data_IF_321116476415
#
_entry.id   IF_321116476415
#
_cell.length_a   1.000
_cell.length_b   1.000
_cell.length_c   1.000
_cell.angle_alpha   90.00
_cell.angle_beta   90.00
_cell.angle_gamma   90.00
#
_symmetry.space_group_name_H-M   'P 1'
#
loop_
_entity.id
_entity.type
_entity.pdbx_description
1 polymer ?
#
# COMPACT_ATOMS: atom_id res chain seq x y z
N UNK A 1 -1.75 -19.70 2.86
CA UNK A 1 -2.55 -18.88 2.01
C UNK A 1 -1.83 -17.62 2.93
N UNK A 2 -1.94 -16.44 2.67
CA UNK A 2 -2.19 -15.10 3.60
C UNK A 2 -3.63 -14.48 3.32
N UNK A 3 -3.92 -13.98 4.15
CA UNK A 3 -5.03 -13.01 4.56
C UNK A 3 -5.63 -12.06 4.18
N UNK A 4 -4.61 -12.36 3.09
CA UNK A 4 -4.23 -10.57 2.18
C UNK A 4 -4.76 -10.52 1.12
N UNK A 5 -5.76 -9.94 0.36
CA UNK A 5 -5.59 -9.92 -1.17
C UNK A 5 -4.92 -8.18 -1.44
N UNK A 6 -4.61 -8.63 -2.97
CA UNK A 6 -4.40 -7.14 -3.53
C UNK A 6 -5.39 -6.19 -3.53
N UNK A 7 -4.80 -5.00 -3.52
CA UNK A 7 -6.42 -4.14 -3.19
C UNK A 7 -6.42 -3.65 -1.64
N UNK A 8 -5.73 -4.66 -0.37
CA UNK A 8 -6.34 -4.68 0.87
C UNK A 8 -5.52 -3.46 1.38
N UNK A 9 -6.16 -2.77 2.00
CA UNK A 9 -5.07 -1.67 2.97
C UNK A 9 -4.75 -1.89 4.33
N UNK A 10 -3.85 -2.21 4.81
CA UNK A 10 -3.24 -2.78 6.15
C UNK A 10 -2.31 -1.86 6.87
N UNK A 11 -2.10 -1.75 8.02
CA UNK A 11 -1.28 -1.06 8.87
C UNK A 11 -0.37 -2.07 9.09
N UNK A 12 1.19 -1.49 8.98
CA UNK A 12 2.53 -2.71 8.77
C UNK A 12 3.20 -1.36 10.14
N UNK A 13 4.24 -2.68 10.30
CA UNK A 13 5.54 -2.11 10.88
C UNK A 13 6.07 -1.59 10.08
N UNK A 14 6.69 -0.35 9.95
CA UNK A 14 7.93 0.23 8.91
C UNK A 14 8.94 0.97 9.67
N UNK A 15 10.29 0.79 9.11
CA UNK A 15 10.72 1.74 9.81
C UNK A 15 11.82 2.20 8.36
N UNK A 16 11.46 3.01 8.03
CA UNK A 16 12.71 4.20 6.86
C UNK A 16 13.73 4.03 7.18
N UNK A 17 15.05 3.82 6.34
CA UNK A 17 16.30 4.07 6.83
C UNK A 17 16.47 5.05 7.77
N UNK A 18 16.30 6.23 7.21
CA UNK A 18 16.82 7.56 7.97
C UNK A 18 16.17 7.57 9.56
N UNK A 19 14.95 6.73 9.52
CA UNK A 19 14.27 6.91 11.01
C UNK A 19 14.91 6.14 11.70
N UNK A 20 14.78 7.01 13.36
CA UNK A 20 15.23 6.28 14.59
C UNK A 20 14.48 5.63 14.40
N UNK A 21 13.05 5.03 14.66
CA UNK A 21 11.99 4.06 15.48
C UNK A 21 11.30 3.47 14.12
N UNK A 22 10.95 2.49 14.26
CA UNK A 22 9.30 2.17 13.62
C UNK A 22 8.24 2.52 14.05
N UNK A 23 7.04 2.65 12.87
CA UNK A 23 5.96 3.04 13.49
C UNK A 23 5.04 2.55 12.21
N UNK A 24 3.79 2.41 12.91
CA UNK A 24 2.92 1.63 12.14
C UNK A 24 2.52 2.44 11.17
N UNK A 25 2.58 2.51 9.82
CA UNK A 25 1.92 2.80 8.46
C UNK A 25 1.01 2.60 8.02
N UNK A 26 0.40 3.25 6.89
CA UNK A 26 -0.89 2.55 5.99
C UNK A 26 0.17 1.72 5.05
N UNK A 27 0.08 0.87 3.91
CA UNK A 27 -0.05 0.38 2.78
C UNK A 27 -1.16 -0.37 2.15
N UNK A 28 -1.29 0.08 1.09
CA UNK A 28 -1.94 -1.26 0.05
C UNK A 28 -0.91 -2.28 -0.16
N UNK A 29 -1.61 -3.43 -0.43
CA UNK A 29 -0.73 -5.23 -0.82
C UNK A 29 -1.50 -4.93 -2.25
N UNK A 30 0.06 -5.07 -3.66
CA UNK A 30 -0.07 -4.89 -4.45
C UNK A 30 0.62 -6.27 -4.64
N UNK A 31 0.71 -7.14 -4.24
CA UNK A 31 1.14 -8.62 -4.45
C UNK A 31 0.13 -9.39 -5.38
N UNK A 32 0.16 -10.46 -6.32
CA UNK A 32 -1.02 -11.41 -7.01
C UNK A 32 -0.90 -12.43 -6.08
N UNK A 33 -1.86 -12.83 -5.35
CA UNK A 33 -1.81 -14.26 -4.98
C UNK A 33 -0.97 -15.36 -5.10
N UNK A 34 -0.42 -15.39 -6.54
CA UNK A 34 0.35 -16.85 -6.88
C UNK A 34 1.81 -16.44 -6.25
N UNK A 35 2.23 -14.76 -6.46
CA UNK A 35 3.41 -14.36 -5.56
C UNK A 35 3.21 -14.69 -4.00
N UNK A 36 2.25 -14.84 -3.16
CA UNK A 36 1.98 -15.11 -1.67
C UNK A 36 1.65 -15.91 -1.46
N UNK A 37 1.21 -16.86 -2.44
CA UNK A 37 1.53 -18.52 -2.22
C UNK A 37 2.79 -18.85 -2.45
N UNK A 38 3.90 -18.57 -3.83
CA UNK A 38 4.99 -18.87 -3.76
C UNK A 38 6.00 -18.39 -3.23
N UNK A 39 6.15 -17.08 -2.47
CA UNK A 39 7.16 -16.71 -1.83
C UNK A 39 6.83 -16.45 -0.28
N UNK A 40 5.97 -16.75 0.49
CA UNK A 40 5.49 -16.68 1.62
C UNK A 40 5.43 -14.78 2.29
N UNK A 41 5.21 -13.86 1.57
CA UNK A 41 5.78 -12.47 1.43
C UNK A 41 4.98 -11.67 0.75
N UNK A 42 4.57 -10.71 1.32
CA UNK A 42 3.45 -9.59 0.62
C UNK A 42 4.48 -7.97 0.02
N UNK A 43 4.14 -8.17 -1.56
CA UNK A 43 4.55 -6.49 -1.78
C UNK A 43 3.37 -5.25 -1.39
N UNK A 44 3.88 -4.46 -0.77
CA UNK A 44 2.98 -3.52 -0.40
C UNK A 44 3.43 -2.03 -1.41
N UNK A 45 2.31 -1.24 -1.36
CA UNK A 45 2.91 0.44 -1.54
C UNK A 45 2.78 1.15 -0.53
N UNK A 46 3.37 2.05 -0.05
CA UNK A 46 3.26 2.61 1.21
C UNK A 46 2.09 3.81 1.09
N UNK A 47 1.17 3.96 1.66
CA UNK A 47 0.10 4.93 2.09
C UNK A 47 1.12 6.44 2.52
N UNK A 48 1.21 7.31 2.27
CA UNK A 48 1.43 8.81 3.32
C UNK A 48 0.00 10.03 3.20
N UNK A 49 -0.21 11.05 4.11
CA UNK A 49 -0.65 11.74 3.96
C UNK A 49 -1.06 12.72 2.67
N UNK A 50 -2.01 12.87 2.23
CA UNK A 50 -2.06 14.11 0.74
C UNK A 50 -2.13 15.47 1.09
N UNK A 51 -1.70 15.83 2.30
CA UNK A 51 -0.93 17.09 2.50
C UNK A 51 0.01 17.52 1.60
N UNK A 52 0.76 16.69 0.67
CA UNK A 52 1.91 16.55 -0.06
C UNK A 52 1.24 16.41 -1.68
N UNK A 53 1.78 17.46 -2.76
CA UNK A 53 1.45 17.47 -4.41
C UNK A 53 1.84 16.39 -4.61
N UNK A 54 1.18 15.28 -4.91
CA UNK A 54 1.01 14.14 -5.53
C UNK A 54 2.50 14.14 -6.94
N UNK A 55 3.25 13.13 -6.70
CA UNK A 55 4.44 13.41 -7.49
C UNK A 55 4.22 12.30 -8.51
N UNK A 56 4.90 12.12 -9.89
CA UNK A 56 4.78 11.06 -11.06
C UNK A 56 4.84 9.87 -10.42
N UNK A 57 3.52 8.81 -10.72
CA UNK A 57 3.14 7.43 -9.93
C UNK A 57 2.75 7.40 -8.91
N UNK A 58 3.02 8.70 -8.14
CA UNK A 58 1.94 8.77 -6.93
C UNK A 58 0.24 8.20 -7.42
N UNK A 59 -0.90 7.82 -6.51
CA UNK A 59 -1.73 7.67 -6.86
C UNK A 59 -2.63 7.80 -5.56
N UNK A 60 -3.62 9.64 -5.79
CA UNK A 60 -4.26 10.01 -4.76
C UNK A 60 -5.82 8.82 -3.96
N UNK A 61 -6.05 8.46 -3.32
CA UNK A 61 -7.05 7.46 -2.86
C UNK A 61 -7.98 8.54 -2.57
N UNK A 62 -8.91 8.56 -3.03
CA UNK A 62 -10.11 9.47 -3.15
C UNK A 62 -11.26 9.12 -2.32
N UNK A 63 -11.74 7.79 -2.16
CA UNK A 63 -12.43 6.64 -1.49
C UNK A 63 -11.57 6.24 -0.11
N UNK A 64 -10.81 7.24 0.32
CA UNK A 64 -10.49 7.05 1.65
C UNK A 64 -10.72 6.37 2.72
N UNK A 65 -11.87 7.07 3.32
CA UNK A 65 -13.04 6.48 3.97
C UNK A 65 -13.17 5.13 4.38
N UNK A 66 -13.78 4.57 3.11
CA UNK A 66 -14.22 3.24 2.24
C UNK A 66 -12.57 2.39 2.37
N UNK A 67 -11.77 2.76 2.49
CA UNK A 67 -10.02 2.17 2.67
C UNK A 67 -9.68 2.50 3.75
N UNK A 68 -10.76 2.63 5.10
CA UNK A 68 -10.22 2.39 6.71
C UNK A 68 -9.00 3.75 6.83
N UNK A 69 -8.58 4.88 6.15
CA UNK A 69 -7.83 5.64 6.03
C UNK A 69 -8.51 6.77 7.16
N UNK A 70 -8.24 7.70 7.76
CA UNK A 70 -8.42 8.57 8.66
C UNK A 70 -8.45 9.81 7.94
N UNK A 71 -7.78 10.04 7.03
CA UNK A 71 -7.65 11.52 5.94
C UNK A 71 -7.55 11.39 4.37
N UNK A 72 -7.69 12.31 4.05
CA UNK A 72 -7.30 11.90 2.60
C UNK A 72 -5.66 11.59 2.83
N UNK A 73 -5.78 10.52 1.50
CA UNK A 73 -4.57 9.85 1.66
C UNK A 73 -3.42 9.91 0.32
N UNK A 74 -2.68 9.37 -0.02
CA UNK A 74 -1.89 9.03 -1.67
C UNK A 74 -1.40 7.42 -1.00
N UNK A 75 -1.32 6.88 -1.86
CA UNK A 75 -0.16 5.83 -2.24
C UNK A 75 0.97 6.67 -3.32
N UNK A 76 2.16 6.01 -2.04
CA UNK A 76 3.32 6.51 -2.98
C UNK A 76 3.98 5.73 -3.82
N UNK A 77 4.70 5.85 -4.85
CA UNK A 77 5.52 5.32 -5.94
C UNK A 77 6.45 4.21 -4.72
N UNK A 78 6.16 4.06 -3.48
CA UNK A 78 7.53 3.55 -2.64
C UNK A 78 6.83 2.39 -2.26
N UNK A 79 7.55 1.17 -3.24
CA UNK A 79 7.44 -0.31 -2.38
C UNK A 79 7.98 -0.89 -1.66
N UNK A 80 7.56 -2.10 -0.87
CA UNK A 80 8.23 -2.86 -0.02
C UNK A 80 7.66 -4.36 0.01
N UNK A 81 8.38 -4.87 0.74
CA UNK A 81 8.73 -6.63 0.46
C UNK A 81 8.31 -6.69 1.97
N UNK A 82 7.53 -7.29 2.69
CA UNK A 82 7.40 -7.84 3.85
C UNK A 82 7.12 -9.22 4.20
N UNK A 83 7.11 -9.52 5.25
CA UNK A 83 6.27 -10.83 5.75
C UNK A 83 5.25 -10.48 6.29
N UNK A 84 3.81 -11.89 6.43
CA UNK A 84 2.99 -11.72 6.43
C UNK A 84 2.95 -10.64 8.34
N UNK A 85 3.54 -11.24 9.23
CA UNK A 85 4.26 -10.66 10.52
C UNK A 85 4.22 -9.39 10.93
N UNK A 86 4.83 -8.40 9.54
CA UNK A 86 5.05 -7.10 9.73
C UNK A 86 3.58 -6.59 9.85
N UNK A 87 2.80 -7.15 9.24
CA UNK A 87 1.11 -6.68 9.58
C UNK A 87 0.48 -6.74 10.82
N UNK A 88 -0.04 -5.34 10.94
CA UNK A 88 -0.60 -5.35 12.24
C UNK A 88 -2.11 -5.81 12.04
N UNK A 89 -2.98 -5.03 10.86
CA UNK A 89 -3.88 -5.18 11.14
C UNK A 89 -4.54 -5.07 9.41
N UNK A 90 -5.24 -5.79 8.82
CA UNK A 90 -6.08 -4.76 8.12
C UNK A 90 -7.25 -3.93 8.46
N UNK A 91 -6.86 -2.80 7.42
CA UNK A 91 -7.98 -1.11 7.76
C UNK A 91 -9.23 -1.43 6.83
N UNK A 92 -8.99 -1.77 5.44
CA UNK A 92 -9.93 -1.89 4.90
C UNK A 92 -9.39 -2.26 2.88
N UNK A 93 -10.05 -1.84 2.71
CA UNK A 93 -9.99 -1.91 0.92
C UNK A 93 -10.09 -0.61 -0.06
N UNK A 94 -9.44 -0.82 -1.27
CA UNK A 94 -9.36 0.01 -1.87
C UNK A 94 -10.84 0.01 -2.66
N UNK A 95 -11.26 0.85 -2.96
CA UNK A 95 -12.24 1.10 -3.95
C UNK A 95 -11.64 0.57 -5.17
N UNK A 96 -12.88 0.37 -6.59
CA UNK A 96 -12.13 -0.07 -7.70
C UNK A 96 -11.66 1.13 -8.65
N UNK A 97 -11.98 1.97 -8.03
CA UNK A 97 -11.38 3.42 -8.91
C UNK A 97 -10.10 3.37 -8.48
N UNK A 98 -10.06 3.67 -7.12
CA UNK A 98 -8.47 3.87 -6.71
C UNK A 98 -7.50 2.66 -7.31
N UNK A 99 -8.21 1.42 -6.81
CA UNK A 99 -7.65 0.16 -7.67
C UNK A 99 -7.07 0.38 -8.78
N UNK A 100 -7.73 0.68 -9.46
CA UNK A 100 -7.56 1.06 -11.02
C UNK A 100 -6.46 1.93 -11.87
N UNK A 101 -6.67 3.48 -10.66
CA UNK A 101 -5.32 4.51 -10.47
C UNK A 101 -4.27 3.81 -10.19
N UNK A 102 -4.00 3.09 -9.04
CA UNK A 102 -3.11 2.42 -8.87
C UNK A 102 -2.23 1.99 -9.56
N UNK A 103 -3.26 0.47 -10.37
CA UNK A 103 -2.44 -0.13 -11.18
C UNK A 103 -2.11 0.49 -12.34
N UNK A 104 -2.56 1.99 -12.99
CA UNK A 104 -2.16 2.68 -13.62
C UNK A 104 -0.60 3.39 -12.75
N UNK A 105 -0.29 3.76 -11.76
CA UNK A 105 0.46 4.24 -11.53
C UNK A 105 1.41 3.55 -11.40
N UNK A 106 1.27 2.51 -10.57
CA UNK A 106 2.35 1.44 -10.81
C UNK A 106 2.69 0.82 -12.01
N UNK A 107 2.18 0.77 -13.37
CA UNK A 107 2.96 0.61 -14.16
C UNK A 107 4.12 1.99 -15.08
N UNK A 108 3.60 3.05 -14.74
CA UNK A 108 4.20 4.08 -14.41
C UNK A 108 5.78 3.95 -13.93
N UNK A 109 5.65 3.95 -12.74
CA UNK A 109 6.40 3.60 -11.98
C UNK A 109 7.42 1.99 -12.21
N UNK A 110 7.30 1.33 -12.50
CA UNK A 110 7.91 0.46 -13.20
C UNK A 110 8.39 0.01 -14.88
N UNK A 111 7.97 1.04 -15.38
CA UNK A 111 7.98 1.08 -17.01
C UNK A 111 7.17 0.28 -17.81
N UNK A 112 6.16 -0.31 -17.37
CA UNK A 112 5.45 -1.39 -18.13
C UNK A 112 3.93 -0.40 -18.40
#
# INVERSE_FOLDING_TARGET
>A
MTDYSRGDVVLVYYRPLTATQAGLRPAVVVSSETYQQGRGQLLLALVTSAEKRPSLGDTVIRDWNEAGLIRESLVAGVLLTVNPDAIDRKLGSLSEKDAQSLESSLRVNLGL
#
